data_IF_946883541828
#
_entry.id   IF_946883541828
#
_cell.length_a   1.000
_cell.length_b   1.000
_cell.length_c   1.000
_cell.angle_alpha   90.00
_cell.angle_beta   90.00
_cell.angle_gamma   90.00
#
_symmetry.space_group_name_H-M   'P 1'
#
loop_
_entity.id
_entity.type
_entity.pdbx_description
1 polymer ?
#
# COMPACT_ATOMS: atom_id res chain seq x y z
N UNK A 1 -22.29 74.87 76.70
CA UNK A 1 -20.58 75.12 76.50
C UNK A 1 -20.22 74.20 75.41
N UNK A 2 -19.28 73.92 74.50
CA UNK A 2 -18.97 73.42 73.61
C UNK A 2 -17.71 72.55 73.76
N UNK A 3 -18.02 71.17 73.88
CA UNK A 3 -17.18 70.13 74.18
C UNK A 3 -16.06 70.47 72.79
N UNK A 4 -14.44 70.68 73.00
CA UNK A 4 -13.40 70.71 72.07
C UNK A 4 -13.69 68.81 71.59
N UNK A 5 -13.45 69.14 70.36
CA UNK A 5 -13.29 67.67 69.82
C UNK A 5 -11.84 67.57 69.40
N UNK A 6 -10.96 66.37 69.91
CA UNK A 6 -9.96 65.66 69.58
C UNK A 6 -9.38 65.83 67.96
N UNK A 7 -8.16 66.04 68.28
CA UNK A 7 -7.71 66.05 66.64
C UNK A 7 -7.45 64.49 66.35
N UNK A 8 -7.92 64.42 65.11
CA UNK A 8 -7.27 63.22 64.92
C UNK A 8 -5.83 63.00 64.60
N UNK A 9 -4.83 62.08 65.12
CA UNK A 9 -3.32 61.59 65.12
C UNK A 9 -3.39 61.05 63.95
N UNK A 10 -2.30 61.36 63.08
CA UNK A 10 -2.14 60.31 61.55
C UNK A 10 -1.21 59.45 62.13
N UNK A 11 -1.37 58.29 61.77
CA UNK A 11 -0.40 57.20 61.87
C UNK A 11 0.84 57.75 61.17
N UNK A 12 2.18 57.05 61.80
CA UNK A 12 3.59 57.63 61.27
C UNK A 12 3.38 56.55 59.63
N UNK A 13 4.11 56.98 58.97
CA UNK A 13 4.60 56.16 58.18
C UNK A 13 5.16 54.72 58.66
N UNK A 14 4.53 53.73 57.81
CA UNK A 14 5.04 52.37 57.97
C UNK A 14 6.75 52.25 57.32
N UNK A 15 7.29 51.89 58.06
CA UNK A 15 8.82 51.85 57.49
C UNK A 15 8.74 50.62 57.45
N UNK A 16 9.14 50.37 55.86
CA UNK A 16 9.66 48.99 55.30
C UNK A 16 10.74 48.38 55.95
N UNK A 17 10.08 47.31 56.74
CA UNK A 17 11.65 46.49 57.02
C UNK A 17 11.55 46.01 55.72
N UNK A 18 12.96 45.75 54.98
CA UNK A 18 13.69 45.71 54.15
C UNK A 18 14.36 44.23 54.28
N UNK A 19 13.78 43.35 54.89
CA UNK A 19 14.17 42.13 55.36
C UNK A 19 12.90 41.24 55.92
N UNK A 20 12.06 40.88 54.74
CA UNK A 20 11.05 39.48 54.72
C UNK A 20 12.20 38.85 54.21
N UNK A 21 12.77 37.41 54.78
CA UNK A 21 13.59 36.23 53.77
C UNK A 21 12.63 35.64 53.33
N UNK A 22 11.95 35.87 51.82
CA UNK A 22 11.00 35.08 51.68
C UNK A 22 11.83 34.11 51.22
N UNK A 23 11.81 32.23 51.62
CA UNK A 23 12.37 31.45 51.46
C UNK A 23 14.17 31.39 50.61
N UNK A 24 14.58 30.27 51.56
CA UNK A 24 16.12 29.49 51.10
C UNK A 24 15.76 29.23 49.53
N UNK A 25 16.26 30.18 48.30
CA UNK A 25 17.09 29.61 47.15
C UNK A 25 17.57 27.92 47.23
N UNK A 26 16.95 27.19 47.11
CA UNK A 26 17.03 25.95 47.26
C UNK A 26 18.69 25.98 45.89
N UNK A 27 19.51 25.87 46.89
CA UNK A 27 21.00 26.01 45.86
C UNK A 27 20.45 24.20 45.22
N UNK A 28 19.68 24.20 44.33
CA UNK A 28 19.80 23.12 43.54
C UNK A 28 21.21 22.89 42.83
N UNK A 29 22.43 22.15 43.38
CA UNK A 29 23.70 21.82 42.98
C UNK A 29 23.54 21.54 41.32
N UNK A 30 24.25 22.06 40.40
CA UNK A 30 23.89 22.20 39.30
C UNK A 30 24.61 20.21 38.84
N UNK A 31 25.46 19.97 39.55
CA UNK A 31 25.45 18.49 39.55
C UNK A 31 24.80 17.70 40.02
N UNK A 32 23.37 17.72 40.41
CA UNK A 32 22.19 16.92 41.09
C UNK A 32 20.95 17.44 40.03
N UNK A 33 20.90 18.11 39.20
CA UNK A 33 20.10 18.01 37.38
C UNK A 33 20.39 16.48 37.22
N UNK A 34 18.69 15.82 37.26
CA UNK A 34 18.86 14.05 36.16
C UNK A 34 19.86 14.76 35.12
N UNK A 35 20.73 13.78 34.48
CA UNK A 35 21.07 13.98 33.19
C UNK A 35 21.95 12.79 32.94
N UNK A 36 21.92 12.61 31.40
CA UNK A 36 21.86 11.09 31.16
C UNK A 36 24.07 11.05 30.48
N UNK A 37 24.19 10.08 30.62
CA UNK A 37 25.45 9.57 29.80
C UNK A 37 25.61 9.93 28.20
N UNK A 38 26.09 10.09 27.96
CA UNK A 38 26.41 10.21 26.44
C UNK A 38 26.18 8.97 25.64
N UNK A 39 25.46 8.72 24.84
CA UNK A 39 25.15 9.60 23.80
C UNK A 39 23.02 10.15 24.03
N UNK A 40 22.63 9.12 25.49
CA UNK A 40 21.50 9.44 25.98
C UNK A 40 20.82 10.77 26.06
N UNK A 41 19.54 11.18 25.29
CA UNK A 41 18.63 11.72 25.55
C UNK A 41 18.25 12.00 27.17
N UNK A 42 17.98 13.36 27.76
CA UNK A 42 16.81 13.08 29.31
C UNK A 42 15.27 12.95 28.47
N UNK A 43 14.69 12.02 28.93
CA UNK A 43 12.89 12.44 28.32
C UNK A 43 11.91 12.37 29.62
N UNK A 44 11.97 13.39 30.02
CA UNK A 44 11.07 13.31 31.51
C UNK A 44 12.25 13.08 32.35
N UNK A 45 12.21 11.64 33.18
CA UNK A 45 12.90 10.94 34.19
C UNK A 45 13.46 9.89 33.56
N UNK A 46 13.26 10.12 32.11
CA UNK A 46 14.06 8.62 32.02
C UNK A 46 15.26 8.80 30.66
N UNK A 47 16.49 8.03 30.81
CA UNK A 47 17.56 8.74 30.05
C UNK A 47 17.22 7.53 28.43
N UNK A 48 16.69 8.40 27.87
CA UNK A 48 16.35 7.61 26.33
C UNK A 48 17.68 7.83 25.26
N UNK A 49 17.72 6.75 24.79
CA UNK A 49 18.68 7.04 23.03
C UNK A 49 17.59 7.51 21.91
N UNK A 50 17.91 8.47 21.79
CA UNK A 50 17.17 8.88 21.01
C UNK A 50 17.05 8.14 19.21
N UNK A 51 18.75 8.04 19.22
CA UNK A 51 19.18 7.55 17.70
C UNK A 51 18.53 6.49 17.20
N UNK A 52 17.82 5.40 18.31
CA UNK A 52 17.93 4.09 18.43
C UNK A 52 16.37 3.80 18.45
N UNK A 53 15.51 4.32 19.43
CA UNK A 53 14.65 4.26 20.24
C UNK A 53 13.39 4.92 19.29
N UNK A 54 12.46 3.79 19.05
CA UNK A 54 11.00 3.72 17.93
C UNK A 54 10.07 4.82 19.26
N UNK A 55 10.44 4.89 19.97
CA UNK A 55 9.28 5.65 21.15
C UNK A 55 9.23 7.12 20.80
N UNK A 56 10.96 7.43 20.76
CA UNK A 56 11.72 8.92 21.38
C UNK A 56 12.45 9.23 20.33
N UNK A 57 11.95 8.77 18.65
CA UNK A 57 13.26 8.66 17.60
C UNK A 57 13.41 10.38 16.91
N UNK A 58 15.16 10.76 17.58
CA UNK A 58 15.61 12.16 17.10
C UNK A 58 15.22 13.41 18.27
N UNK A 59 13.74 12.79 18.97
CA UNK A 59 13.65 14.13 20.14
C UNK A 59 12.51 12.83 20.77
N UNK A 60 12.56 13.30 22.44
CA UNK A 60 11.60 12.97 23.24
C UNK A 60 9.90 13.17 23.22
N UNK A 61 9.07 11.70 22.95
CA UNK A 61 7.90 10.99 22.68
C UNK A 61 7.59 11.77 20.94
N UNK A 62 8.65 11.42 20.04
CA UNK A 62 8.48 11.24 18.54
C UNK A 62 8.12 10.15 18.49
N UNK A 63 7.07 9.02 18.40
CA UNK A 63 6.83 8.08 18.55
C UNK A 63 6.98 7.32 17.18
N UNK A 64 7.58 6.96 16.68
CA UNK A 64 7.22 5.73 14.86
C UNK A 64 6.04 4.98 14.43
N UNK A 65 5.70 4.71 16.03
CA UNK A 65 4.78 3.35 15.61
C UNK A 65 3.11 4.19 15.91
N UNK A 66 3.11 5.32 16.59
CA UNK A 66 1.99 6.38 16.17
C UNK A 66 1.46 6.91 15.11
N UNK A 67 2.69 6.69 13.81
CA UNK A 67 1.88 7.16 13.14
C UNK A 67 1.35 6.56 11.60
N UNK A 68 -0.07 7.44 10.93
CA UNK A 68 -0.74 6.91 10.09
C UNK A 68 -0.13 6.75 8.87
N UNK A 69 0.52 5.88 8.35
CA UNK A 69 1.44 5.61 7.45
C UNK A 69 0.68 3.98 6.83
N UNK A 70 0.43 3.96 5.83
CA UNK A 70 -0.45 2.83 4.95
C UNK A 70 0.39 1.52 4.96
N UNK A 71 -0.17 0.33 5.09
CA UNK A 71 0.15 -0.93 5.09
C UNK A 71 1.58 -1.11 5.77
N UNK A 72 2.36 -0.45 6.70
CA UNK A 72 3.30 -0.50 7.81
C UNK A 72 3.22 -1.82 8.10
N UNK A 73 4.17 -2.69 8.25
CA UNK A 73 3.96 -3.93 9.61
C UNK A 73 4.81 -3.63 10.87
N UNK A 74 6.42 -3.11 10.38
CA UNK A 74 7.19 -2.71 11.23
C UNK A 74 7.80 -0.93 11.23
N UNK A 75 7.81 -0.17 12.10
CA UNK A 75 8.43 0.94 12.26
C UNK A 75 10.07 0.81 12.82
N UNK A 76 10.97 1.25 12.39
CA UNK A 76 12.26 1.82 13.44
C UNK A 76 12.77 2.78 13.50
N UNK A 77 13.85 2.94 14.15
CA UNK A 77 14.68 4.37 14.29
C UNK A 77 16.32 4.04 14.06
N UNK A 78 16.09 4.85 13.10
CA UNK A 78 17.61 5.00 12.53
C UNK A 78 18.72 6.65 12.21
N UNK A 79 19.32 6.72 13.17
CA UNK A 79 20.01 8.14 13.25
C UNK A 79 19.13 9.00 13.22
N UNK A 80 18.25 8.75 14.56
CA UNK A 80 17.53 9.85 15.12
C UNK A 80 16.40 10.43 14.16
N UNK A 81 15.85 9.62 12.94
CA UNK A 81 14.81 9.51 12.16
C UNK A 81 14.33 7.84 12.13
N UNK A 82 12.47 8.23 12.32
CA UNK A 82 11.58 7.05 11.47
C UNK A 82 11.94 6.25 10.88
N UNK A 83 12.08 5.47 10.89
CA UNK A 83 11.75 4.50 8.87
C UNK A 83 11.15 3.47 8.90
N UNK A 84 10.32 3.03 8.16
CA UNK A 84 9.71 1.85 8.26
C UNK A 84 11.03 0.79 7.67
N UNK A 85 10.77 -0.49 8.60
CA UNK A 85 11.78 -1.56 8.46
C UNK A 85 10.80 -2.60 8.02
N UNK A 86 9.83 -2.73 7.56
CA UNK A 86 8.71 -3.88 7.01
C UNK A 86 7.69 -3.53 6.82
N UNK A 87 6.75 -3.62 5.46
CA UNK A 87 5.88 -3.44 5.04
C UNK A 87 4.95 -4.66 5.29
N UNK A 88 3.34 -4.85 5.13
CA UNK A 88 2.68 -5.75 5.78
C UNK A 88 2.99 -6.69 4.46
N UNK A 89 2.57 -7.62 3.95
CA UNK A 89 2.70 -8.60 3.44
C UNK A 89 2.15 -8.39 2.02
N UNK A 90 2.84 -8.88 0.66
CA UNK A 90 2.15 -8.28 0.07
C UNK A 90 2.10 -6.88 -0.78
N UNK A 91 2.71 -5.87 0.35
CA UNK A 91 3.45 -4.59 -0.12
C UNK A 91 4.56 -3.77 -0.05
N UNK A 92 4.94 -2.82 -0.91
CA UNK A 92 6.19 -2.53 -0.86
C UNK A 92 6.53 -0.85 -1.03
N UNK A 93 7.31 -0.26 -0.14
CA UNK A 93 7.68 1.19 -0.73
C UNK A 93 8.48 1.39 -1.83
N UNK A 94 7.70 1.43 -3.49
CA UNK A 94 8.31 1.24 -4.57
C UNK A 94 8.64 2.62 -4.98
N UNK A 95 8.00 3.73 -4.67
CA UNK A 95 8.14 4.95 -4.95
C UNK A 95 8.99 5.62 -4.28
N UNK A 96 9.79 5.73 -3.26
CA UNK A 96 10.54 6.39 -2.47
C UNK A 96 11.98 5.44 -2.79
N UNK A 97 13.09 6.13 -3.74
CA UNK A 97 14.18 5.75 -4.63
C UNK A 97 15.30 5.72 -3.11
N UNK A 98 14.76 4.80 -2.30
CA UNK A 98 15.52 4.14 -1.37
C UNK A 98 16.05 4.97 0.42
N UNK A 99 14.59 6.09 -0.04
CA UNK A 99 14.56 6.54 1.50
C UNK A 99 13.67 6.59 2.49
N UNK A 100 13.73 5.86 3.91
CA UNK A 100 13.06 5.46 4.77
C UNK A 100 12.32 6.67 5.77
N UNK A 101 11.83 7.46 4.98
CA UNK A 101 11.04 8.63 5.16
C UNK A 101 9.68 8.59 5.42
N UNK A 102 8.87 8.51 6.92
CA UNK A 102 7.82 8.29 7.75
C UNK A 102 7.11 9.36 7.06
N UNK A 103 7.89 10.02 6.62
CA UNK A 103 6.69 11.22 5.59
C UNK A 103 6.69 11.06 4.37
N UNK A 104 7.61 10.13 3.67
CA UNK A 104 7.45 9.57 2.67
C UNK A 104 5.84 8.77 2.50
N UNK A 105 5.19 8.90 1.25
CA UNK A 105 3.81 7.87 1.29
C UNK A 105 3.94 6.45 2.22
N UNK A 106 4.71 5.55 2.74
CA UNK A 106 4.66 4.80 3.12
C UNK A 106 4.99 3.25 2.33
N UNK A 107 4.04 1.74 2.09
CA UNK A 107 4.49 1.00 1.88
C UNK A 107 3.18 0.95 0.51
N UNK A 108 2.98 2.07 -0.42
CA UNK A 108 1.69 2.22 -1.18
C UNK A 108 1.76 1.44 -2.03
N UNK A 109 2.83 0.20 -2.25
CA UNK A 109 3.05 -0.49 -3.73
C UNK A 109 2.44 -1.99 -3.54
N UNK A 110 1.07 -2.26 -3.86
CA UNK A 110 0.45 -3.62 -4.21
C UNK A 110 1.93 -4.29 -4.38
N UNK A 111 2.37 -5.54 -4.30
CA UNK A 111 3.36 -6.70 -4.88
C UNK A 111 2.46 -7.62 -5.77
N UNK A 112 1.62 -8.01 -5.08
CA UNK A 112 0.55 -8.92 -5.71
C UNK A 112 -0.29 -9.02 -6.66
N UNK A 113 -0.52 -7.46 -7.43
CA UNK A 113 -1.39 -7.05 -8.33
C UNK A 113 -0.68 -6.07 -9.06
N UNK A 114 -1.41 -6.29 -10.51
CA UNK A 114 -1.10 -5.07 -11.39
C UNK A 114 -1.32 -3.84 -11.43
N UNK A 115 -2.03 -3.37 -10.24
CA UNK A 115 -2.43 -2.39 -10.17
C UNK A 115 -1.40 -0.68 -10.27
N UNK A 116 -1.76 0.03 -10.91
CA UNK A 116 -0.82 1.69 -11.13
C UNK A 116 -1.64 2.51 -10.99
N UNK A 117 -1.00 3.27 -10.26
CA UNK A 117 -1.24 4.47 -9.58
C UNK A 117 -0.80 5.87 -10.15
N UNK A 118 -0.27 5.70 -11.30
CA UNK A 118 0.18 6.78 -12.12
C UNK A 118 -0.37 7.81 -12.67
N UNK A 119 -0.73 9.19 -11.46
CA UNK A 119 -0.59 10.22 -12.05
C UNK A 119 -0.28 10.70 -13.21
N UNK A 120 -0.60 10.55 -14.69
CA UNK A 120 0.13 11.40 -15.80
C UNK A 120 -0.21 12.59 -16.04
N UNK A 121 0.40 13.86 -15.81
CA UNK A 121 0.09 15.32 -16.83
C UNK A 121 0.02 15.44 -18.11
N UNK A 122 0.45 14.12 -18.90
CA UNK A 122 0.17 14.40 -20.29
C UNK A 122 -0.94 13.07 -21.34
N UNK A 123 -1.78 13.04 -20.72
CA UNK A 123 -2.77 11.85 -21.45
C UNK A 123 -4.26 12.99 -21.78
N UNK A 124 -3.70 13.86 -22.90
CA UNK A 124 -5.12 14.20 -23.70
C UNK A 124 -5.63 12.99 -24.58
N UNK A 125 -6.15 11.97 -23.61
CA UNK A 125 -7.35 10.97 -24.09
C UNK A 125 -7.81 9.99 -23.24
N UNK A 126 -8.26 10.48 -21.70
CA UNK A 126 -8.74 9.92 -21.31
C UNK A 126 -10.53 9.78 -20.93
N UNK A 127 -11.00 8.62 -21.75
CA UNK A 127 -12.35 8.72 -21.92
C UNK A 127 -12.82 7.83 -20.52
N UNK A 128 -14.13 9.00 -19.75
CA UNK A 128 -13.88 8.59 -18.60
C UNK A 128 -14.79 7.25 -18.19
N UNK A 129 -15.75 7.12 -17.04
CA UNK A 129 -16.56 5.98 -16.58
C UNK A 129 -15.56 4.77 -15.96
N UNK A 130 -15.46 4.88 -14.72
CA UNK A 130 -16.56 4.88 -13.29
C UNK A 130 -17.70 3.75 -13.94
N UNK A 131 -17.04 2.11 -14.05
CA UNK A 131 -17.58 1.06 -13.73
C UNK A 131 -17.02 0.17 -12.89
N UNK A 132 -17.13 -0.10 -12.01
CA UNK A 132 -16.02 -1.03 -10.57
C UNK A 132 -15.50 -2.56 -11.53
N UNK A 133 -16.13 -3.08 -12.76
CA UNK A 133 -15.72 -4.38 -13.22
C UNK A 133 -15.07 -4.88 -14.35
N UNK A 134 -14.40 -3.66 -15.04
CA UNK A 134 -13.77 -3.39 -16.02
C UNK A 134 -12.39 -3.89 -15.95
N UNK A 135 -11.63 -4.73 -15.46
CA UNK A 135 -10.05 -5.10 -15.46
C UNK A 135 -9.68 -4.20 -16.92
N UNK A 136 -9.26 -3.10 -16.68
CA UNK A 136 -8.72 -3.12 -18.38
C UNK A 136 -6.55 -3.29 -17.71
N UNK A 137 -6.19 -4.22 -18.43
CA UNK A 137 -4.82 -4.66 -18.39
C UNK A 137 -4.08 -3.94 -19.27
N UNK A 138 -3.62 -2.16 -18.37
CA UNK A 138 -2.44 -1.52 -19.23
C UNK A 138 -1.64 -1.89 -19.07
N UNK A 139 -0.57 -1.72 -19.85
CA UNK A 139 0.23 -2.12 -20.20
C UNK A 139 1.56 -1.94 -19.33
N UNK A 140 2.45 -3.40 -18.14
CA UNK A 140 3.16 -3.02 -17.60
C UNK A 140 3.09 -2.10 -15.98
N UNK A 141 2.62 -3.59 -14.87
CA UNK A 141 2.85 -3.24 -13.79
C UNK A 141 3.88 -3.61 -13.22
N UNK A 142 4.86 -2.79 -12.66
CA UNK A 142 6.27 -2.64 -12.01
C UNK A 142 6.70 -3.24 -10.87
N UNK A 143 5.98 -3.66 -10.13
CA UNK A 143 6.19 -4.20 -8.87
C UNK A 143 5.55 -5.51 -8.94
N UNK A 144 5.28 -6.18 -9.43
CA UNK A 144 5.05 -7.95 -8.94
C UNK A 144 6.11 -8.69 -8.45
N UNK A 145 5.49 -8.99 -7.47
CA UNK A 145 6.54 -9.98 -6.08
C UNK A 145 7.74 -9.03 -5.47
N UNK A 146 7.92 -7.73 -5.83
CA UNK A 146 9.13 -6.85 -5.47
C UNK A 146 9.11 -5.71 -5.91
N UNK A 147 9.39 -4.75 -5.78
CA UNK A 147 10.22 -3.34 -6.12
C UNK A 147 10.70 -3.39 -7.56
N UNK A 148 10.20 -2.73 -8.61
CA UNK A 148 10.87 -2.65 -9.80
C UNK A 148 10.90 -4.16 -10.79
N UNK A 149 10.08 -5.18 -10.14
CA UNK A 149 10.05 -6.52 -10.59
C UNK A 149 9.26 -6.05 -11.78
N UNK A 150 8.98 -5.91 -12.84
CA UNK A 150 8.31 -5.34 -14.18
C UNK A 150 7.72 -6.86 -15.26
N UNK A 151 6.24 -7.17 -15.25
CA UNK A 151 6.32 -8.31 -15.80
C UNK A 151 6.19 -7.79 -17.31
N UNK A 152 7.23 -8.64 -17.85
CA UNK A 152 7.74 -8.13 -19.52
C UNK A 152 6.15 -8.57 -20.12
N UNK A 153 5.99 -7.87 -21.54
CA UNK A 153 5.93 -8.36 -22.67
C UNK A 153 6.27 -8.22 -23.72
N UNK A 154 5.16 -8.86 -24.56
CA UNK A 154 5.85 -8.70 -26.29
C UNK A 154 4.91 -8.74 -27.12
N UNK A 155 5.32 -8.54 -28.69
CA UNK A 155 4.09 -8.09 -29.27
C UNK A 155 2.86 -8.71 -29.48
N UNK A 156 2.62 -10.04 -29.19
CA UNK A 156 0.78 -10.58 -29.06
C UNK A 156 1.04 -11.61 -27.37
N UNK A 157 1.32 -11.15 -26.67
CA UNK A 157 1.55 -11.57 -25.08
C UNK A 157 1.61 -10.00 -24.25
N UNK A 158 1.14 -10.15 -23.01
CA UNK A 158 1.43 -9.06 -21.99
C UNK A 158 2.28 -10.13 -20.60
N UNK A 159 2.69 -9.85 -19.68
CA UNK A 159 2.94 -9.88 -18.55
C UNK A 159 2.01 -9.60 -17.45
N UNK A 160 1.42 -10.21 -16.58
CA UNK A 160 0.51 -10.32 -15.77
C UNK A 160 0.95 -10.42 -14.41
N UNK A 161 0.70 -9.88 -13.38
CA UNK A 161 1.24 -10.44 -12.06
C UNK A 161 -0.15 -11.26 -11.66
N UNK A 162 0.46 -12.45 -11.23
CA UNK A 162 -0.48 -13.60 -10.17
C UNK A 162 0.02 -13.97 -8.90
N UNK A 163 -0.18 -13.62 -7.94
CA UNK A 163 0.16 -14.00 -6.07
C UNK A 163 1.46 -13.87 -6.62
N UNK A 164 2.26 -12.68 -7.04
CA UNK A 164 2.91 -11.83 -6.73
C UNK A 164 4.36 -12.18 -7.59
N UNK A 165 3.81 -13.53 -8.49
CA UNK A 165 4.80 -13.80 -9.62
C UNK A 165 4.32 -13.01 -11.25
N UNK A 166 5.11 -12.95 -12.10
CA UNK A 166 5.13 -13.05 -13.26
C UNK A 166 4.75 -13.81 -14.10
N UNK A 167 3.34 -14.03 -14.85
CA UNK A 167 2.69 -15.04 -16.01
C UNK A 167 2.39 -14.30 -17.32
N UNK A 168 2.79 -15.08 -18.33
CA UNK A 168 2.41 -14.24 -19.70
C UNK A 168 1.23 -15.01 -20.11
N UNK A 169 0.12 -13.78 -20.64
CA UNK A 169 -1.24 -14.59 -21.19
C UNK A 169 -0.85 -13.96 -22.49
N UNK A 170 -1.83 -14.26 -23.58
CA UNK A 170 -1.82 -13.88 -24.89
C UNK A 170 -2.79 -12.96 -25.28
N UNK A 171 -2.79 -11.94 -25.82
CA UNK A 171 -4.03 -10.83 -26.31
C UNK A 171 -5.21 -11.49 -26.69
N UNK A 172 -6.05 -10.80 -26.40
CA UNK A 172 -7.20 -11.66 -26.69
C UNK A 172 -7.55 -12.55 -26.63
N UNK A 173 -7.73 -13.30 -27.81
CA UNK A 173 -8.24 -15.01 -28.18
C UNK A 173 -7.33 -15.45 -28.54
N UNK A 174 -5.65 -15.17 -28.22
CA UNK A 174 -4.91 -16.34 -28.79
C UNK A 174 -4.22 -17.31 -28.06
N UNK A 175 -3.80 -18.06 -28.46
CA UNK A 175 -3.43 -19.06 -28.31
C UNK A 175 -1.60 -19.60 -28.23
N UNK A 176 -1.01 -19.69 -27.50
CA UNK A 176 0.69 -20.01 -26.97
C UNK A 176 0.80 -21.37 -27.42
N UNK A 177 0.91 -22.39 -28.91
CA UNK A 177 0.51 -23.90 -29.02
C UNK A 177 1.40 -24.54 -28.92
N UNK A 178 3.08 -23.82 -28.85
CA UNK A 178 4.29 -24.84 -28.82
C UNK A 178 5.10 -24.13 -27.50
N UNK A 179 4.15 -23.87 -26.57
CA UNK A 179 4.14 -23.44 -25.19
C UNK A 179 5.69 -22.55 -26.04
N UNK A 180 6.04 -21.96 -26.80
CA UNK A 180 7.14 -20.69 -26.80
C UNK A 180 7.09 -19.36 -26.68
N UNK A 181 7.28 -18.54 -25.97
CA UNK A 181 7.26 -17.19 -25.67
C UNK A 181 8.01 -16.44 -26.35
N UNK A 182 9.04 -17.00 -27.13
CA UNK A 182 10.21 -16.31 -27.52
C UNK A 182 9.16 -15.95 -29.40
N UNK A 183 8.30 -16.65 -29.60
CA UNK A 183 7.50 -16.32 -31.17
C UNK A 183 5.91 -15.91 -30.41
N UNK A 184 6.09 -15.78 -29.25
CA UNK A 184 4.37 -15.22 -28.61
C UNK A 184 3.73 -16.09 -28.67
N UNK A 185 2.63 -15.25 -28.97
CA UNK A 185 1.04 -16.32 -29.45
C UNK A 185 0.64 -16.09 -30.83
N UNK A 186 0.56 -17.30 -31.43
CA UNK A 186 0.76 -17.91 -32.54
C UNK A 186 -0.50 -17.85 -33.38
N UNK A 187 -1.69 -18.87 -33.07
CA UNK A 187 -2.68 -19.15 -33.33
C UNK A 187 -4.41 -18.72 -32.34
N UNK A 188 -5.00 -18.44 -33.51
CA UNK A 188 -6.58 -17.71 -32.85
C UNK A 188 -7.32 -18.78 -32.37
N UNK A 189 -7.86 -18.57 -30.96
CA UNK A 189 -8.85 -19.91 -30.36
C UNK A 189 -10.45 -19.42 -31.00
N UNK A 190 -10.70 -19.89 -31.90
CA UNK A 190 -11.14 -20.66 -32.92
C UNK A 190 -11.87 -22.16 -33.29
N UNK A 191 -12.68 -22.17 -34.13
CA UNK A 191 -13.32 -23.29 -34.59
C UNK A 191 -12.14 -24.79 -34.82
N UNK A 192 -11.45 -23.90 -35.10
CA UNK A 192 -9.90 -25.08 -34.98
C UNK A 192 -8.85 -25.14 -33.81
N UNK A 193 -9.11 -24.59 -33.02
CA UNK A 193 -7.81 -23.97 -31.72
C UNK A 193 -9.35 -24.28 -30.43
N UNK A 194 -10.26 -24.80 -30.37
CA UNK A 194 -11.33 -24.63 -29.44
C UNK A 194 -10.86 -25.20 -28.07
N UNK A 195 -10.61 -24.85 -27.10
CA UNK A 195 -10.20 -25.18 -25.81
C UNK A 195 -8.64 -25.50 -25.75
N UNK A 196 -8.23 -26.07 -26.61
CA UNK A 196 -6.89 -26.41 -27.09
C UNK A 196 -6.10 -26.59 -28.04
N UNK A 197 -5.45 -25.79 -28.70
CA UNK A 197 -4.52 -25.91 -29.64
C UNK A 197 -4.65 -27.15 -30.66
N UNK A 198 -5.39 -27.08 -31.74
CA UNK A 198 -5.39 -28.02 -32.81
C UNK A 198 -6.81 -28.34 -32.84
N UNK A 199 -7.57 -28.40 -31.48
CA UNK A 199 -8.51 -28.99 -30.82
C UNK A 199 -9.91 -28.19 -31.84
N UNK A 200 -9.87 -29.15 -33.27
CA UNK A 200 -10.67 -28.58 -34.03
C UNK A 200 -12.34 -29.12 -34.03
N UNK A 201 -12.90 -28.39 -33.80
CA UNK A 201 -14.05 -28.65 -33.62
C UNK A 201 -14.96 -29.53 -35.16
N UNK A 202 -15.57 -30.30 -34.92
CA UNK A 202 -16.43 -31.30 -36.08
C UNK A 202 -17.62 -30.28 -36.76
N UNK A 203 -17.54 -30.94 -37.63
CA UNK A 203 -18.15 -30.32 -39.01
C UNK A 203 -19.58 -29.62 -38.26
N UNK A 204 -20.05 -28.55 -38.77
CA UNK A 204 -21.34 -27.82 -38.17
C UNK A 204 -21.66 -27.54 -36.94
N UNK A 205 -20.29 -27.61 -36.58
CA UNK A 205 -19.93 -26.94 -34.94
C UNK A 205 -18.86 -25.42 -34.86
N UNK A 206 -19.30 -24.45 -33.67
CA UNK A 206 -18.49 -23.71 -33.66
C UNK A 206 -17.95 -24.11 -32.23
N UNK A 207 -16.64 -23.05 -32.01
CA UNK A 207 -16.24 -22.83 -30.70
C UNK A 207 -16.92 -22.07 -29.87
N UNK A 208 -17.09 -22.57 -28.65
CA UNK A 208 -17.84 -21.54 -27.52
C UNK A 208 -16.84 -21.38 -26.08
N UNK A 209 -16.68 -20.41 -25.51
CA UNK A 209 -15.53 -20.68 -24.16
C UNK A 209 -15.41 -22.44 -24.54
N UNK A 210 -14.26 -22.63 -25.34
CA UNK A 210 -13.62 -24.18 -25.15
C UNK A 210 -14.18 -25.20 -25.13
N UNK A 211 -15.31 -25.12 -25.59
CA UNK A 211 -16.07 -26.63 -26.17
C UNK A 211 -17.02 -26.31 -27.37
N UNK A 212 -16.74 -27.28 -28.25
CA UNK A 212 -17.99 -27.23 -29.62
C UNK A 212 -19.01 -27.23 -29.39
N UNK A 213 -19.72 -26.59 -30.31
CA UNK A 213 -21.21 -26.43 -30.10
C UNK A 213 -21.64 -26.34 -31.38
N UNK A 214 -22.95 -27.75 -31.71
CA UNK A 214 -23.25 -27.89 -33.07
C UNK A 214 -24.29 -26.55 -33.24
N UNK A 215 -24.31 -26.30 -34.22
CA UNK A 215 -25.01 -25.58 -35.02
C UNK A 215 -26.27 -25.38 -35.10
N UNK A 216 -26.86 -26.74 -35.82
CA UNK A 216 -28.20 -27.16 -35.05
C UNK A 216 -28.64 -26.86 -33.46
N UNK A 217 -28.38 -26.72 -32.71
CA UNK A 217 -28.13 -26.22 -31.13
C UNK A 217 -28.58 -24.11 -30.83
N UNK A 218 -28.72 -23.87 -31.89
CA UNK A 218 -28.81 -22.52 -32.22
C UNK A 218 -30.04 -21.86 -31.04
N UNK A 219 -29.68 -21.66 -29.93
CA UNK A 219 -29.31 -20.47 -29.35
C UNK A 219 -28.62 -20.25 -28.10
N UNK A 220 -27.75 -19.16 -27.66
CA UNK A 220 -27.44 -19.24 -26.66
C UNK A 220 -27.22 -18.56 -25.40
N UNK A 221 -28.86 -19.37 -25.01
CA UNK A 221 -29.37 -19.42 -23.63
C UNK A 221 -29.94 -20.82 -23.42
N UNK A 222 -29.88 -21.73 -23.73
CA UNK A 222 -30.13 -23.55 -23.65
C UNK A 222 -29.00 -24.01 -23.10
N UNK A 223 -27.68 -23.92 -23.19
CA UNK A 223 -26.62 -24.69 -22.80
C UNK A 223 -26.24 -24.88 -21.36
N UNK A 224 -26.45 -23.33 -20.93
CA UNK A 224 -26.56 -23.26 -19.16
C UNK A 224 -27.83 -23.54 -19.01
N UNK A 225 -28.94 -23.57 -19.30
CA UNK A 225 -30.46 -23.84 -18.70
C UNK A 225 -30.75 -25.78 -18.91
N UNK A 226 -29.70 -26.16 -19.75
CA UNK A 226 -30.53 -27.55 -19.99
C UNK A 226 -29.57 -28.59 -19.22
N UNK A 227 -28.28 -28.09 -18.13
CA UNK A 227 -27.50 -29.03 -17.44
C UNK A 227 -26.45 -29.61 -18.02
N UNK A 228 -26.29 -29.23 -19.63
CA UNK A 228 -25.33 -29.88 -20.33
C UNK A 228 -23.53 -29.46 -19.53
N UNK A 229 -22.64 -30.60 -19.55
CA UNK A 229 -21.52 -30.09 -18.60
C UNK A 229 -20.38 -30.90 -19.77
N UNK A 230 -19.34 -30.11 -19.93
CA UNK A 230 -18.26 -30.56 -21.05
C UNK A 230 -17.72 -31.51 -20.25
N UNK A 231 -17.03 -32.63 -21.07
CA UNK A 231 -16.48 -33.69 -21.20
C UNK A 231 -15.61 -33.98 -22.35
N UNK A 232 -13.87 -34.09 -22.24
CA UNK A 232 -13.36 -34.25 -23.08
C UNK A 232 -13.35 -33.24 -24.81
N UNK A 233 -14.29 -32.11 -24.37
CA UNK A 233 -14.02 -31.03 -25.46
C UNK A 233 -15.63 -31.44 -26.53
N UNK A 234 -16.35 -32.25 -25.95
CA UNK A 234 -17.68 -31.80 -26.29
C UNK A 234 -18.88 -31.85 -25.41
N UNK A 235 -20.07 -30.80 -25.91
CA UNK A 235 -21.07 -30.90 -24.95
C UNK A 235 -21.83 -32.26 -24.96
N UNK A 236 -21.75 -32.87 -23.52
CA UNK A 236 -22.86 -33.68 -23.42
C UNK A 236 -23.67 -33.55 -22.63
N UNK A 237 -25.12 -34.70 -23.09
CA UNK A 237 -26.28 -34.23 -22.12
C UNK A 237 -26.50 -35.11 -21.12
N UNK A 238 -26.52 -34.51 -20.22
CA UNK A 238 -26.91 -35.62 -19.06
C UNK A 238 -28.07 -36.34 -19.06
N UNK A 239 -27.72 -37.76 -19.58
CA UNK A 239 -28.95 -38.27 -19.63
C UNK A 239 -29.53 -38.40 -17.60
N UNK A 240 -30.88 -37.94 -17.70
CA UNK A 240 -31.93 -38.00 -16.53
C UNK A 240 -31.64 -39.88 -16.27
#
# INVERSE_FOLDING_TARGET
>A
MAIAKPRPVSPAPATIQKDVAIRPSISIRPDMLPSCDAPKTLCGDTCTDIQTNVNNCGACGNDCTSRDVKNVAEYGCANAKCTITSCQPGYGDCMNKGTTDVNGDGCETNLMTSESWIYNQYSSYVYQQKDPESKVYLENPANCGSCGNKCEGGSTFFGICDNGACRKVCWGTWLNCDNSWGNGCEQAFDDNNCGACGAKCPADSFCNNGCCVLKSDHSKAVADSLGVTCSGNIWVRQSK
#
